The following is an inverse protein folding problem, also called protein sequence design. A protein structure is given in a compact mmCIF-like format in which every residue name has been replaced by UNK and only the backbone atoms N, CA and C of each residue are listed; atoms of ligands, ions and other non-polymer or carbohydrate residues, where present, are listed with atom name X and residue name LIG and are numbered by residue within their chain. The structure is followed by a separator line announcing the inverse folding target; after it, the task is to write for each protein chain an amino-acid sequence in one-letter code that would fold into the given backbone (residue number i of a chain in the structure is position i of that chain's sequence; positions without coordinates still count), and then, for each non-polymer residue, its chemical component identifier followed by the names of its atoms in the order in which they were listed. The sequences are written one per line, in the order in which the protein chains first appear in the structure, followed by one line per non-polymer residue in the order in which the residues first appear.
data_IF_912756617972
#
_entry.id   IF_912756617972
#
_cell.length_a   1.000
_cell.length_b   1.000
_cell.length_c   1.000
_cell.angle_alpha   90.00
_cell.angle_beta   90.00
_cell.angle_gamma   90.00
#
_symmetry.space_group_name_H-M   'P 1'
#
loop_
_entity.id
_entity.type
_entity.pdbx_description
1 polymer ?
2 non-polymer ?
3 non-polymer ?
4 non-polymer ?
5 water ?
#
# COMPACT_ATOMS: atom_id res chain seq x y z
N UNK A 20 6.57 21.28 21.07
CA UNK A 20 6.80 20.81 22.47
C UNK A 20 5.58 20.02 22.96
N UNK A 21 4.96 19.23 22.07
CA UNK A 21 3.71 18.48 22.35
C UNK A 21 4.06 17.03 22.69
N UNK A 22 3.16 16.35 23.42
CA UNK A 22 3.33 14.94 23.87
C UNK A 22 1.98 14.23 23.85
N UNK A 23 2.04 12.89 23.94
CA UNK A 23 0.88 12.01 23.99
C UNK A 23 1.23 10.80 24.86
N UNK A 24 0.21 10.15 25.41
CA UNK A 24 0.35 8.97 26.31
C UNK A 24 -0.19 7.73 25.60
N UNK A 25 0.58 6.63 25.61
CA UNK A 25 0.16 5.30 25.07
C UNK A 25 0.55 4.22 26.09
N UNK A 26 -0.45 3.64 26.76
CA UNK A 26 -0.29 2.58 27.79
C UNK A 26 0.67 3.09 28.88
N UNK A 27 0.41 4.30 29.39
CA UNK A 27 1.18 4.92 30.48
C UNK A 27 2.64 5.17 30.10
N UNK A 28 2.92 5.37 28.80
CA UNK A 28 4.25 5.75 28.28
C UNK A 28 4.10 7.06 27.52
N UNK A 29 4.88 8.09 27.90
CA UNK A 29 4.83 9.45 27.31
C UNK A 29 5.74 9.47 26.07
N UNK A 30 5.21 9.98 24.96
CA UNK A 30 5.94 10.20 23.68
C UNK A 30 5.89 11.69 23.34
N UNK A 31 7.05 12.30 23.04
CA UNK A 31 7.16 13.68 22.50
C UNK A 31 6.96 13.64 20.98
N UNK A 32 6.08 14.50 20.45
CA UNK A 32 5.82 14.63 18.99
C UNK A 32 6.90 15.53 18.39
N UNK A 33 7.63 15.05 17.38
CA UNK A 33 8.63 15.85 16.62
C UNK A 33 7.93 16.53 15.43
N UNK A 34 7.16 15.78 14.64
CA UNK A 34 6.44 16.32 13.46
C UNK A 34 5.38 15.33 12.97
N UNK A 35 4.46 15.82 12.13
CA UNK A 35 3.47 15.01 11.39
C UNK A 35 4.13 14.52 10.08
N UNK A 36 4.11 13.21 9.83
CA UNK A 36 4.80 12.59 8.67
C UNK A 36 3.77 11.89 7.76
N UNK A 37 2.48 12.06 8.03
CA UNK A 37 1.39 11.42 7.27
C UNK A 37 0.03 11.91 7.71
N UNK A 38 -0.96 11.76 6.85
CA UNK A 38 -2.34 12.12 7.14
C UNK A 38 -3.28 11.51 6.12
N UNK A 39 -4.38 10.94 6.61
CA UNK A 39 -5.42 10.37 5.76
C UNK A 39 -6.67 10.83 6.47
N UNK A 40 -7.46 11.69 5.83
CA UNK A 40 -8.63 12.24 6.49
C UNK A 40 -8.17 12.90 7.78
N UNK A 41 -8.91 12.67 8.86
CA UNK A 41 -8.51 13.20 10.19
C UNK A 41 -7.38 12.36 10.80
N UNK A 42 -7.21 11.10 10.36
CA UNK A 42 -6.12 10.20 10.81
C UNK A 42 -4.76 10.86 10.55
N UNK A 43 -3.82 10.70 11.49
CA UNK A 43 -2.47 11.33 11.42
C UNK A 43 -1.39 10.32 11.79
N UNK A 44 -0.19 10.50 11.24
CA UNK A 44 1.03 9.77 11.66
C UNK A 44 2.03 10.81 12.14
N UNK A 45 2.53 10.64 13.37
CA UNK A 45 3.53 11.51 14.02
C UNK A 45 4.85 10.77 14.15
N UNK A 46 5.96 11.46 13.85
CA UNK A 46 7.32 11.08 14.27
C UNK A 46 7.47 11.47 15.74
N UNK A 47 7.83 10.53 16.62
CA UNK A 47 7.82 10.71 18.10
C UNK A 47 9.10 10.14 18.72
N UNK A 48 9.40 10.58 19.96
CA UNK A 48 10.44 10.03 20.86
C UNK A 48 9.77 9.46 22.11
N UNK A 49 10.22 8.29 22.58
CA UNK A 49 9.84 7.74 23.91
C UNK A 49 10.79 8.32 24.97
N UNK A 50 10.66 7.88 26.22
CA UNK A 50 11.43 8.35 27.39
C UNK A 50 12.94 8.17 27.15
N UNK A 51 13.33 7.10 26.44
CA UNK A 51 14.75 6.75 26.14
C UNK A 51 15.22 7.48 24.87
N UNK A 52 14.41 8.39 24.32
CA UNK A 52 14.72 9.21 23.12
C UNK A 52 14.94 8.29 21.91
N UNK A 53 14.24 7.16 21.89
CA UNK A 53 14.15 6.26 20.71
C UNK A 53 12.99 6.73 19.82
N UNK A 54 13.18 6.68 18.51
CA UNK A 54 12.21 7.22 17.51
C UNK A 54 11.18 6.13 17.17
N UNK A 55 9.91 6.52 17.06
CA UNK A 55 8.79 5.67 16.57
C UNK A 55 7.86 6.54 15.72
N UNK A 56 6.97 5.89 14.96
CA UNK A 56 5.81 6.51 14.29
C UNK A 56 4.54 6.11 15.05
N UNK A 57 3.77 7.10 15.52
CA UNK A 57 2.45 6.84 16.17
C UNK A 57 1.37 7.20 15.14
N UNK A 58 0.55 6.20 14.79
CA UNK A 58 -0.62 6.37 13.90
C UNK A 58 -1.84 6.61 14.79
N UNK A 59 -2.53 7.73 14.57
CA UNK A 59 -3.74 8.15 15.31
C UNK A 59 -4.96 7.96 14.40
N UNK A 60 -5.98 7.24 14.89
CA UNK A 60 -7.28 7.06 14.19
C UNK A 60 -8.40 7.53 15.11
N UNK A 61 -9.28 8.39 14.59
CA UNK A 61 -10.43 8.99 15.33
C UNK A 61 -11.62 8.03 15.20
N UNK A 62 -12.20 7.61 16.32
CA UNK A 62 -13.33 6.64 16.37
C UNK A 62 -14.65 7.36 16.66
N UNK A 63 -14.63 8.69 16.80
CA UNK A 63 -15.78 9.48 17.32
C UNK A 63 -17.00 9.33 16.41
N UNK A 64 -16.81 9.33 15.09
CA UNK A 64 -17.92 9.26 14.10
C UNK A 64 -18.09 7.83 13.56
N UNK A 65 -17.34 6.86 14.09
CA UNK A 65 -17.33 5.45 13.61
C UNK A 65 -18.57 4.71 14.13
N UNK A 66 -19.30 4.04 13.24
CA UNK A 66 -20.40 3.10 13.60
C UNK A 66 -19.78 1.74 13.93
N UNK A 67 -20.60 0.79 14.40
CA UNK A 67 -20.14 -0.52 14.94
C UNK A 67 -19.36 -1.29 13.85
N UNK A 68 -19.85 -1.29 12.61
CA UNK A 68 -19.23 -2.01 11.47
C UNK A 68 -17.84 -1.42 11.16
N UNK A 69 -17.72 -0.09 11.23
CA UNK A 69 -16.44 0.57 10.96
C UNK A 69 -15.47 0.29 12.10
N UNK A 70 -15.97 0.32 13.32
CA UNK A 70 -15.14 0.05 14.49
C UNK A 70 -14.59 -1.36 14.44
N UNK A 71 -15.44 -2.31 14.05
CA UNK A 71 -15.04 -3.70 13.96
C UNK A 71 -13.94 -3.88 12.91
N UNK A 72 -14.09 -3.15 11.80
CA UNK A 72 -13.10 -3.20 10.69
C UNK A 72 -11.72 -2.73 11.20
N UNK A 73 -11.67 -1.71 12.06
CA UNK A 73 -10.39 -1.23 12.65
C UNK A 73 -9.83 -2.27 13.62
N UNK A 74 -10.69 -2.87 14.44
CA UNK A 74 -10.32 -3.94 15.41
C UNK A 74 -9.73 -5.13 14.64
N UNK A 75 -10.37 -5.51 13.55
CA UNK A 75 -9.94 -6.61 12.72
C UNK A 75 -8.56 -6.34 12.16
N UNK A 76 -8.35 -5.12 11.65
CA UNK A 76 -7.05 -4.77 11.07
C UNK A 76 -5.92 -4.83 12.09
N UNK A 77 -6.18 -4.33 13.30
CA UNK A 77 -5.18 -4.33 14.35
C UNK A 77 -4.83 -5.77 14.75
N UNK A 78 -5.86 -6.60 14.89
CA UNK A 78 -5.73 -8.04 15.22
C UNK A 78 -4.77 -8.71 14.24
N UNK A 79 -4.97 -8.50 12.93
CA UNK A 79 -4.12 -9.09 11.85
C UNK A 79 -2.70 -8.50 11.92
N UNK A 80 -2.57 -7.19 12.13
CA UNK A 80 -1.24 -6.52 12.27
C UNK A 80 -0.47 -7.20 13.42
N UNK A 81 -1.16 -7.43 14.52
CA UNK A 81 -0.61 -8.10 15.69
C UNK A 81 -0.20 -9.54 15.38
N UNK A 82 -1.11 -10.33 14.81
CA UNK A 82 -0.86 -11.77 14.49
C UNK A 82 0.30 -11.90 13.50
N UNK A 83 0.35 -11.07 12.46
CA UNK A 83 1.33 -11.24 11.34
C UNK A 83 2.71 -10.68 11.72
N UNK A 84 2.86 -10.09 12.92
CA UNK A 84 4.19 -9.69 13.46
C UNK A 84 5.14 -10.88 13.44
N UNK A 85 4.62 -12.07 13.75
CA UNK A 85 5.39 -13.36 13.75
C UNK A 85 5.64 -13.83 12.31
N UNK A 86 4.60 -13.80 11.47
CA UNK A 86 4.52 -14.57 10.20
C UNK A 86 5.38 -13.93 9.09
N UNK A 87 5.76 -12.66 9.20
CA UNK A 87 6.57 -11.97 8.17
C UNK A 87 7.24 -10.71 8.70
N UNK A 88 8.46 -10.42 8.20
CA UNK A 88 9.20 -9.15 8.41
C UNK A 88 8.93 -8.21 7.23
N UNK A 89 7.98 -8.57 6.35
CA UNK A 89 7.54 -7.73 5.19
C UNK A 89 6.25 -6.99 5.60
N UNK A 90 5.92 -6.98 6.89
CA UNK A 90 4.74 -6.23 7.44
C UNK A 90 5.27 -5.29 8.53
N UNK A 91 4.76 -4.05 8.54
CA UNK A 91 5.27 -2.97 9.45
C UNK A 91 5.26 -3.50 10.89
N UNK A 92 6.32 -3.23 11.65
CA UNK A 92 6.44 -3.58 13.09
C UNK A 92 5.45 -2.74 13.88
N UNK A 93 4.60 -3.39 14.68
CA UNK A 93 3.68 -2.77 15.65
C UNK A 93 4.19 -3.15 17.05
N UNK A 94 4.59 -2.15 17.85
CA UNK A 94 5.25 -2.34 19.17
C UNK A 94 4.20 -2.35 20.29
N UNK A 95 3.22 -1.45 20.19
CA UNK A 95 2.21 -1.23 21.25
C UNK A 95 1.01 -0.52 20.61
N UNK A 96 -0.15 -0.57 21.25
CA UNK A 96 -1.31 0.26 20.87
C UNK A 96 -2.23 0.49 22.07
N UNK A 97 -2.96 1.59 22.03
CA UNK A 97 -4.03 1.93 22.99
C UNK A 97 -5.30 2.15 22.17
N UNK A 98 -6.39 1.51 22.57
CA UNK A 98 -7.66 1.68 21.90
C UNK A 98 -8.71 2.02 22.92
N UNK A 99 -9.45 3.09 22.65
CA UNK A 99 -10.51 3.60 23.50
C UNK A 99 -11.69 3.96 22.64
N UNK A 100 -12.80 4.28 23.28
CA UNK A 100 -13.99 4.67 22.56
C UNK A 100 -13.82 5.90 21.66
N UNK A 101 -12.81 6.72 21.94
CA UNK A 101 -12.58 7.99 21.20
C UNK A 101 -11.55 7.81 20.07
N UNK A 102 -10.55 6.93 20.26
CA UNK A 102 -9.37 6.87 19.36
C UNK A 102 -8.62 5.53 19.43
N UNK A 103 -7.73 5.36 18.45
CA UNK A 103 -6.66 4.33 18.39
C UNK A 103 -5.33 5.07 18.28
N UNK A 104 -4.37 4.73 19.14
CA UNK A 104 -2.93 5.08 18.99
C UNK A 104 -2.15 3.79 18.74
N UNK A 105 -1.42 3.73 17.63
CA UNK A 105 -0.55 2.59 17.28
C UNK A 105 0.92 3.05 17.29
N UNK A 106 1.75 2.42 18.13
CA UNK A 106 3.21 2.68 18.18
C UNK A 106 3.88 1.72 17.20
N UNK A 107 4.40 2.25 16.10
CA UNK A 107 4.98 1.46 14.98
C UNK A 107 6.43 1.90 14.77
N UNK A 108 7.19 1.10 14.03
CA UNK A 108 8.55 1.48 13.59
C UNK A 108 8.44 2.71 12.69
N UNK A 109 9.38 3.65 12.81
CA UNK A 109 9.53 4.82 11.93
C UNK A 109 10.44 4.43 10.76
N UNK A 110 9.88 4.20 9.58
CA UNK A 110 10.63 3.82 8.38
C UNK A 110 11.34 5.01 7.77
N UNK A 111 12.16 4.77 6.75
CA UNK A 111 12.85 5.86 6.11
C UNK A 111 11.84 6.77 5.42
N UNK A 112 11.01 6.20 4.56
CA UNK A 112 10.04 6.96 3.79
C UNK A 112 9.03 6.01 3.16
N UNK A 113 7.83 6.50 2.81
CA UNK A 113 6.85 5.67 2.15
C UNK A 113 7.26 5.58 0.67
N UNK A 114 6.84 4.53 -0.02
CA UNK A 114 7.28 4.29 -1.42
C UNK A 114 6.75 5.42 -2.33
N UNK A 115 5.55 5.95 -2.09
CA UNK A 115 4.95 6.98 -2.98
C UNK A 115 5.82 8.25 -2.95
N UNK A 116 6.16 8.77 -1.76
CA UNK A 116 7.01 9.98 -1.59
C UNK A 116 8.38 9.72 -2.22
N UNK A 117 8.91 8.50 -2.09
CA UNK A 117 10.21 8.09 -2.68
C UNK A 117 10.13 8.15 -4.21
N UNK A 118 9.09 7.58 -4.81
CA UNK A 118 8.89 7.55 -6.29
C UNK A 118 8.73 8.98 -6.83
N UNK A 119 8.02 9.86 -6.10
CA UNK A 119 7.84 11.28 -6.46
C UNK A 119 9.20 11.97 -6.68
N UNK A 120 10.14 11.75 -5.75
CA UNK A 120 11.44 12.48 -5.66
C UNK A 120 12.48 11.88 -6.61
N UNK A 121 12.37 10.58 -6.95
CA UNK A 121 13.37 9.85 -7.77
C UNK A 121 13.15 10.16 -9.25
N UNK A 122 14.21 10.57 -9.95
CA UNK A 122 14.21 10.86 -11.41
C UNK A 122 14.07 9.54 -12.17
N UNK A 123 14.93 8.56 -11.87
CA UNK A 123 14.94 7.20 -12.44
C UNK A 123 15.30 6.17 -11.35
N UNK A 124 14.90 4.91 -11.54
CA UNK A 124 15.09 3.82 -10.54
C UNK A 124 16.16 2.85 -11.04
N UNK A 125 17.11 2.50 -10.18
CA UNK A 125 18.15 1.47 -10.42
C UNK A 125 17.45 0.13 -10.69
N UNK A 126 17.82 -0.61 -11.75
CA UNK A 126 17.17 -1.88 -12.08
C UNK A 126 17.18 -2.92 -10.94
N UNK A 127 18.26 -2.96 -10.15
CA UNK A 127 18.46 -3.96 -9.06
C UNK A 127 17.59 -3.60 -7.85
N UNK A 128 17.43 -2.30 -7.56
CA UNK A 128 16.57 -1.79 -6.46
C UNK A 128 15.09 -2.03 -6.81
N UNK A 129 14.71 -1.81 -8.07
CA UNK A 129 13.34 -2.06 -8.60
C UNK A 129 13.00 -3.54 -8.37
N UNK A 130 13.91 -4.44 -8.75
CA UNK A 130 13.77 -5.92 -8.65
C UNK A 130 13.58 -6.34 -7.19
N UNK A 131 14.39 -5.77 -6.29
CA UNK A 131 14.40 -6.08 -4.84
C UNK A 131 13.09 -5.60 -4.20
N UNK A 132 12.69 -4.36 -4.49
CA UNK A 132 11.42 -3.74 -4.04
C UNK A 132 10.23 -4.60 -4.50
N UNK A 133 10.24 -4.99 -5.77
CA UNK A 133 9.21 -5.89 -6.38
C UNK A 133 9.10 -7.18 -5.55
N UNK A 134 10.23 -7.85 -5.26
CA UNK A 134 10.23 -9.13 -4.50
C UNK A 134 9.63 -8.90 -3.11
N UNK A 135 10.01 -7.81 -2.44
CA UNK A 135 9.50 -7.47 -1.09
C UNK A 135 7.97 -7.34 -1.15
N UNK A 136 7.45 -6.57 -2.11
CA UNK A 136 6.01 -6.38 -2.26
C UNK A 136 5.26 -7.70 -2.45
N UNK A 137 5.77 -8.52 -3.36
CA UNK A 137 5.17 -9.84 -3.67
C UNK A 137 5.11 -10.68 -2.37
N UNK A 138 6.21 -10.69 -1.60
CA UNK A 138 6.32 -11.53 -0.38
C UNK A 138 5.33 -11.01 0.68
N UNK A 139 5.28 -9.68 0.87
CA UNK A 139 4.35 -9.02 1.81
C UNK A 139 2.91 -9.39 1.46
N UNK A 140 2.53 -9.27 0.18
CA UNK A 140 1.12 -9.49 -0.27
C UNK A 140 0.79 -10.98 -0.22
N UNK A 141 1.74 -11.85 -0.60
CA UNK A 141 1.59 -13.33 -0.52
C UNK A 141 1.27 -13.75 0.92
N UNK A 142 1.92 -13.13 1.90
CA UNK A 142 1.71 -13.41 3.34
C UNK A 142 0.23 -13.18 3.68
N UNK A 143 -0.32 -12.01 3.32
CA UNK A 143 -1.70 -11.62 3.73
C UNK A 143 -2.70 -12.54 2.99
N UNK A 144 -2.43 -12.87 1.72
CA UNK A 144 -3.23 -13.83 0.91
C UNK A 144 -3.32 -15.17 1.62
N UNK A 145 -2.22 -15.65 2.21
CA UNK A 145 -2.15 -16.96 2.92
C UNK A 145 -3.05 -16.93 4.16
N UNK A 146 -3.37 -15.75 4.69
CA UNK A 146 -4.28 -15.55 5.84
C UNK A 146 -5.68 -15.19 5.36
N UNK A 147 -5.96 -15.28 4.06
CA UNK A 147 -7.30 -15.07 3.47
C UNK A 147 -7.65 -13.60 3.28
N UNK A 148 -6.65 -12.70 3.32
CA UNK A 148 -6.86 -11.24 3.10
C UNK A 148 -6.51 -10.91 1.65
N UNK A 149 -7.44 -10.31 0.92
CA UNK A 149 -7.17 -9.59 -0.36
C UNK A 149 -7.20 -8.09 -0.06
N UNK A 150 -6.11 -7.38 -0.35
CA UNK A 150 -5.96 -5.93 0.01
C UNK A 150 -7.02 -5.11 -0.73
N UNK A 151 -7.04 -5.22 -2.07
CA UNK A 151 -7.99 -4.57 -3.03
C UNK A 151 -7.88 -3.06 -3.22
N UNK A 152 -6.82 -2.52 -2.67
CA UNK A 152 -6.50 -1.10 -2.67
C UNK A 152 -4.98 -0.87 -2.54
N UNK A 153 -4.17 -1.49 -3.39
CA UNK A 153 -2.75 -1.38 -3.32
C UNK A 153 -2.26 -0.27 -4.24
N UNK A 154 -1.28 0.49 -3.74
CA UNK A 154 -0.64 1.57 -4.45
C UNK A 154 0.66 1.89 -3.68
N UNK A 155 1.50 2.78 -4.27
CA UNK A 155 2.77 3.01 -3.56
C UNK A 155 2.65 3.49 -2.10
N UNK A 156 1.62 4.27 -1.76
CA UNK A 156 1.35 4.79 -0.42
C UNK A 156 1.17 3.74 0.70
N UNK A 157 0.79 2.51 0.33
CA UNK A 157 0.67 1.38 1.27
C UNK A 157 1.95 0.64 1.66
N UNK A 158 3.09 1.02 1.09
CA UNK A 158 4.41 0.39 1.36
C UNK A 158 5.37 1.39 2.01
N UNK A 159 6.13 0.89 2.99
CA UNK A 159 7.14 1.64 3.77
C UNK A 159 8.53 1.08 3.44
N UNK A 160 9.47 1.94 3.05
CA UNK A 160 10.91 1.56 2.91
C UNK A 160 11.52 1.59 4.31
N UNK A 161 12.06 0.45 4.77
CA UNK A 161 12.76 0.29 6.07
C UNK A 161 14.12 -0.35 5.80
N UNK A 162 15.20 0.45 5.82
CA UNK A 162 16.60 -0.02 5.63
C UNK A 162 16.71 -0.78 4.31
N UNK A 163 16.24 -0.18 3.21
CA UNK A 163 16.31 -0.72 1.84
C UNK A 163 15.41 -1.92 1.61
N UNK A 164 14.40 -2.11 2.47
CA UNK A 164 13.41 -3.22 2.40
C UNK A 164 12.00 -2.63 2.45
N UNK A 165 11.06 -3.14 1.64
CA UNK A 165 9.65 -2.66 1.62
C UNK A 165 8.82 -3.51 2.58
N UNK A 166 7.93 -2.86 3.33
CA UNK A 166 6.94 -3.53 4.21
C UNK A 166 5.54 -2.97 3.93
N UNK A 167 4.53 -3.83 3.98
CA UNK A 167 3.11 -3.44 3.85
C UNK A 167 2.68 -2.74 5.15
N UNK A 168 2.01 -1.59 5.03
CA UNK A 168 1.56 -0.74 6.17
C UNK A 168 0.19 -1.22 6.67
N UNK A 169 -0.70 -1.54 5.74
CA UNK A 169 -2.05 -1.90 6.09
C UNK A 169 -2.60 -3.02 5.21
N UNK A 170 -3.70 -3.63 5.61
CA UNK A 170 -4.29 -4.77 4.90
C UNK A 170 -5.54 -4.51 4.10
N UNK A 171 -6.05 -3.32 4.20
CA UNK A 171 -7.25 -2.95 3.50
C UNK A 171 -8.60 -3.42 3.96
N UNK A 172 -8.65 -3.93 5.16
CA UNK A 172 -9.90 -4.38 5.73
C UNK A 172 -10.86 -3.22 6.01
N UNK A 173 -10.35 -2.12 6.57
CA UNK A 173 -11.19 -0.98 6.92
C UNK A 173 -11.40 -0.08 5.70
N UNK A 174 -12.64 0.17 5.28
CA UNK A 174 -12.93 0.98 4.10
C UNK A 174 -13.27 2.44 4.33
N UNK A 175 -13.40 2.85 5.58
CA UNK A 175 -13.91 4.21 5.90
C UNK A 175 -13.00 4.89 6.93
N UNK A 176 -12.92 6.21 6.83
CA UNK A 176 -12.13 7.04 7.71
C UNK A 176 -12.71 8.47 7.73
N UNK A 177 -12.88 9.02 8.93
CA UNK A 177 -13.42 10.39 9.16
C UNK A 177 -12.66 11.36 8.26
N UNK A 178 -13.35 12.11 7.37
CA UNK A 178 -12.68 13.10 6.53
C UNK A 178 -12.03 14.23 7.32
N UNK A 179 -11.03 14.88 6.72
CA UNK A 179 -10.37 16.13 7.20
C UNK A 179 -11.22 17.32 6.73
N UNK A 180 -11.94 17.97 7.64
CA UNK A 180 -12.76 19.10 7.26
C UNK A 180 -12.31 20.38 7.95
N UNK A 181 -11.12 20.37 8.54
CA UNK A 181 -10.62 21.54 9.26
C UNK A 181 -9.27 22.13 8.81
N UNK A 182 -8.27 21.29 8.54
CA UNK A 182 -6.97 21.80 8.13
C UNK A 182 -7.02 22.58 6.82
N UNK A 183 -6.17 23.58 6.67
CA UNK A 183 -6.11 24.37 5.46
C UNK A 183 -5.45 23.58 4.34
N UNK A 185 -6.87 20.07 3.78
CA UNK A 185 -8.09 19.30 3.40
C UNK A 185 -8.26 19.37 1.87
N UNK A 186 -8.52 18.23 1.23
CA UNK A 186 -8.74 18.14 -0.25
C UNK A 186 -9.73 17.02 -0.55
N UNK A 187 -10.82 17.36 -1.26
CA UNK A 187 -11.85 16.42 -1.76
C UNK A 187 -11.35 15.70 -3.02
N UNK A 188 -10.41 16.30 -3.75
CA UNK A 188 -9.88 15.74 -5.03
C UNK A 188 -8.74 14.76 -4.73
N UNK A 189 -9.06 13.68 -4.04
CA UNK A 189 -8.11 12.65 -3.69
C UNK A 189 -8.68 11.28 -4.01
N UNK A 190 -7.83 10.26 -4.01
CA UNK A 190 -8.27 8.91 -4.27
C UNK A 190 -8.27 8.48 -5.72
N UNK A 191 -7.10 8.20 -6.33
CA UNK A 191 -6.94 7.78 -7.67
C UNK A 191 -7.50 6.38 -7.96
N UNK A 192 -7.91 6.16 -9.19
CA UNK A 192 -8.35 4.83 -9.63
C UNK A 192 -7.37 4.23 -10.63
N UNK A 193 -6.15 4.75 -10.68
CA UNK A 193 -5.12 4.30 -11.62
C UNK A 193 -4.68 2.85 -11.44
N UNK A 194 -4.77 2.32 -10.24
CA UNK A 194 -4.38 0.96 -9.92
C UNK A 194 -5.54 -0.05 -9.82
N UNK A 195 -6.75 0.39 -10.14
CA UNK A 195 -7.99 -0.40 -9.98
C UNK A 195 -8.08 -1.45 -11.09
N UNK A 196 -8.32 -2.74 -10.73
CA UNK A 196 -8.45 -3.80 -11.72
C UNK A 196 -9.81 -3.83 -12.43
N UNK A 197 -9.87 -4.36 -13.66
CA UNK A 197 -11.09 -4.35 -14.47
C UNK A 197 -12.26 -5.17 -13.87
N UNK A 198 -11.96 -6.29 -13.20
CA UNK A 198 -12.99 -7.21 -12.65
C UNK A 198 -13.78 -6.51 -11.55
N UNK A 199 -13.16 -5.57 -10.82
CA UNK A 199 -13.83 -4.74 -9.79
C UNK A 199 -14.88 -3.83 -10.45
N UNK A 200 -14.58 -3.33 -11.64
CA UNK A 200 -15.43 -2.36 -12.40
C UNK A 200 -16.59 -3.13 -13.07
N UNK A 201 -16.31 -4.31 -13.65
CA UNK A 201 -17.32 -5.17 -14.33
C UNK A 201 -18.40 -5.62 -13.32
N UNK A 202 -18.00 -5.92 -12.08
CA UNK A 202 -18.93 -6.36 -10.99
C UNK A 202 -19.89 -5.22 -10.63
N UNK A 203 -19.42 -3.98 -10.68
CA UNK A 203 -20.16 -2.76 -10.25
C UNK A 203 -21.53 -2.71 -10.92
N UNK A 215 -16.15 -10.40 -7.52
CA UNK A 215 -15.16 -11.13 -8.29
C UNK A 215 -13.74 -10.73 -7.88
N UNK A 216 -13.62 -9.99 -6.78
CA UNK A 216 -12.34 -9.55 -6.28
C UNK A 216 -11.67 -10.78 -5.66
N UNK A 217 -10.42 -11.02 -6.00
CA UNK A 217 -9.69 -12.18 -5.53
C UNK A 217 -8.21 -11.80 -5.40
N UNK A 218 -7.34 -12.75 -5.05
CA UNK A 218 -5.91 -12.38 -4.99
C UNK A 218 -5.35 -11.81 -6.30
N UNK A 219 -5.89 -12.23 -7.43
CA UNK A 219 -5.52 -11.73 -8.79
C UNK A 219 -5.73 -10.21 -8.88
N UNK A 220 -6.73 -9.67 -8.16
CA UNK A 220 -6.98 -8.21 -8.07
C UNK A 220 -5.73 -7.49 -7.56
N UNK A 221 -5.06 -8.04 -6.53
CA UNK A 221 -3.82 -7.44 -5.94
C UNK A 221 -2.66 -7.55 -6.95
N UNK A 222 -2.61 -8.61 -7.77
CA UNK A 222 -1.57 -8.81 -8.82
C UNK A 222 -1.65 -7.65 -9.83
N UNK A 223 -2.86 -7.28 -10.26
CA UNK A 223 -3.08 -6.15 -11.20
C UNK A 223 -2.50 -4.86 -10.61
N UNK A 224 -2.88 -4.51 -9.38
CA UNK A 224 -2.45 -3.26 -8.70
C UNK A 224 -0.92 -3.27 -8.53
N UNK A 225 -0.33 -4.38 -8.10
CA UNK A 225 1.15 -4.55 -7.99
C UNK A 225 1.77 -4.38 -9.38
N UNK A 226 1.16 -4.97 -10.41
CA UNK A 226 1.56 -4.80 -11.81
C UNK A 226 1.63 -3.32 -12.18
N UNK A 227 0.61 -2.55 -11.80
CA UNK A 227 0.54 -1.09 -12.07
C UNK A 227 1.71 -0.39 -11.37
N UNK A 228 2.07 -0.80 -10.14
CA UNK A 228 3.20 -0.19 -9.37
C UNK A 228 4.52 -0.46 -10.11
N UNK A 229 4.76 -1.71 -10.52
CA UNK A 229 6.00 -2.08 -11.26
C UNK A 229 6.03 -1.36 -12.61
N UNK A 230 4.89 -1.23 -13.28
CA UNK A 230 4.76 -0.52 -14.58
C UNK A 230 5.20 0.94 -14.39
N UNK A 231 4.79 1.58 -13.30
CA UNK A 231 5.19 2.96 -12.93
C UNK A 231 6.70 3.00 -12.67
N UNK A 232 7.24 2.00 -11.98
CA UNK A 232 8.69 1.93 -11.64
C UNK A 232 9.53 1.68 -12.89
N UNK A 233 8.89 1.24 -13.99
CA UNK A 233 9.57 0.88 -15.26
C UNK A 233 9.48 2.06 -16.25
N UNK A 234 8.28 2.61 -16.45
CA UNK A 234 7.97 3.56 -17.55
C UNK A 234 7.71 4.98 -17.03
N UNK A 235 7.63 5.17 -15.71
CA UNK A 235 7.49 6.50 -15.07
C UNK A 235 6.04 6.99 -15.05
N UNK A 236 5.09 6.10 -15.36
CA UNK A 236 3.63 6.38 -15.33
C UNK A 236 2.88 5.06 -15.14
N UNK A 237 1.66 5.11 -14.60
CA UNK A 237 0.75 3.95 -14.54
C UNK A 237 0.14 3.76 -15.93
N UNK A 238 -0.37 2.55 -16.26
CA UNK A 238 -0.81 2.24 -17.62
C UNK A 238 -1.88 3.15 -18.25
N UNK A 239 -2.73 3.78 -17.44
CA UNK A 239 -3.87 4.62 -17.92
C UNK A 239 -3.74 6.05 -17.38
N UNK A 240 -2.54 6.44 -16.93
CA UNK A 240 -2.28 7.76 -16.28
C UNK A 240 -2.60 8.92 -17.25
N UNK A 241 -2.48 8.70 -18.55
CA UNK A 241 -2.69 9.76 -19.59
C UNK A 241 -4.18 10.12 -19.71
N UNK A 242 -5.09 9.25 -19.28
CA UNK A 242 -6.57 9.49 -19.37
C UNK A 242 -7.02 10.29 -18.14
N UNK A 243 -7.28 11.58 -18.32
CA UNK A 243 -7.53 12.56 -17.22
C UNK A 243 -9.02 12.60 -16.88
N UNK A 244 -9.89 12.19 -17.80
CA UNK A 244 -11.34 12.03 -17.55
C UNK A 244 -11.56 10.67 -16.86
N UNK A 245 -12.04 10.68 -15.61
CA UNK A 245 -12.09 9.46 -14.76
C UNK A 245 -13.05 8.44 -15.38
N UNK A 246 -14.17 8.90 -15.98
CA UNK A 246 -15.16 7.99 -16.64
C UNK A 246 -14.48 7.32 -17.84
N UNK A 247 -13.75 8.08 -18.66
CA UNK A 247 -12.98 7.56 -19.83
C UNK A 247 -11.92 6.55 -19.35
N UNK A 248 -11.29 6.84 -18.21
CA UNK A 248 -10.22 5.97 -17.65
C UNK A 248 -10.82 4.62 -17.25
N UNK A 249 -11.96 4.62 -16.56
CA UNK A 249 -12.64 3.38 -16.11
C UNK A 249 -13.06 2.56 -17.33
N UNK A 250 -13.58 3.19 -18.38
CA UNK A 250 -13.98 2.52 -19.65
C UNK A 250 -12.76 1.86 -20.30
N UNK A 251 -11.62 2.55 -20.36
CA UNK A 251 -10.35 2.07 -20.96
C UNK A 251 -9.85 0.84 -20.19
N UNK A 252 -9.94 0.85 -18.86
CA UNK A 252 -9.43 -0.24 -17.97
C UNK A 252 -10.16 -1.56 -18.30
N UNK A 253 -11.47 -1.51 -18.60
CA UNK A 253 -12.30 -2.71 -18.86
C UNK A 253 -12.37 -3.03 -20.37
N UNK A 254 -11.88 -2.14 -21.22
CA UNK A 254 -12.00 -2.25 -22.72
C UNK A 254 -10.88 -3.14 -23.25
N UNK A 255 -11.18 -4.37 -23.73
CA UNK A 255 -10.15 -5.26 -24.27
C UNK A 255 -9.48 -4.73 -25.55
N UNK A 256 -10.17 -3.85 -26.28
CA UNK A 256 -9.67 -3.24 -27.54
C UNK A 256 -8.75 -2.06 -27.23
N UNK A 257 -8.64 -1.64 -25.97
CA UNK A 257 -7.65 -0.64 -25.50
C UNK A 257 -6.36 -1.38 -25.15
N UNK A 258 -5.40 -1.40 -26.09
CA UNK A 258 -4.10 -2.11 -25.95
C UNK A 258 -3.20 -1.30 -25.02
N UNK A 259 -2.81 -1.87 -23.89
CA UNK A 259 -1.80 -1.28 -22.97
C UNK A 259 -0.45 -1.34 -23.71
N UNK A 260 0.28 -0.23 -23.70
CA UNK A 260 1.61 -0.12 -24.34
C UNK A 260 2.67 -0.72 -23.41
N UNK A 261 3.58 -1.52 -23.97
CA UNK A 261 4.76 -2.08 -23.27
C UNK A 261 6.00 -1.79 -24.10
N UNK A 262 6.49 -0.52 -24.10
CA UNK A 262 7.66 -0.15 -24.89
C UNK A 262 8.85 -1.08 -24.62
N UNK A 263 9.65 -1.36 -25.65
CA UNK A 263 10.82 -2.26 -25.57
C UNK A 263 11.85 -1.66 -24.61
N UNK A 264 12.38 -2.49 -23.72
CA UNK A 264 13.41 -2.13 -22.70
C UNK A 264 14.46 -3.21 -22.72
N UNK A 265 15.68 -2.96 -22.20
CA UNK A 265 16.72 -4.00 -22.10
C UNK A 265 16.29 -5.26 -21.31
N UNK A 266 15.50 -5.10 -20.24
CA UNK A 266 15.04 -6.21 -19.36
C UNK A 266 13.79 -6.85 -19.96
N UNK A 267 13.96 -7.87 -20.81
CA UNK A 267 12.86 -8.59 -21.50
C UNK A 267 12.02 -9.38 -20.48
N UNK A 268 12.65 -9.83 -19.37
CA UNK A 268 11.98 -10.55 -18.26
C UNK A 268 10.98 -9.62 -17.56
N UNK A 269 11.38 -8.37 -17.31
CA UNK A 269 10.54 -7.29 -16.73
C UNK A 269 9.35 -7.03 -17.66
N UNK A 270 9.62 -6.81 -18.94
CA UNK A 270 8.56 -6.66 -19.98
C UNK A 270 7.53 -7.79 -19.80
N UNK A 271 7.99 -9.04 -19.72
CA UNK A 271 7.14 -10.26 -19.63
C UNK A 271 6.29 -10.21 -18.34
N UNK A 272 6.90 -9.87 -17.20
CA UNK A 272 6.21 -9.76 -15.88
C UNK A 272 5.00 -8.82 -16.02
N UNK A 273 5.23 -7.65 -16.60
CA UNK A 273 4.21 -6.57 -16.73
C UNK A 273 3.05 -7.06 -17.60
N UNK A 274 3.33 -7.77 -18.70
CA UNK A 274 2.28 -8.32 -19.60
C UNK A 274 1.45 -9.38 -18.88
N UNK A 275 2.08 -10.19 -18.02
CA UNK A 275 1.41 -11.27 -17.23
C UNK A 275 0.53 -10.67 -16.12
N UNK A 276 0.98 -9.60 -15.45
CA UNK A 276 0.23 -8.94 -14.34
C UNK A 276 -0.98 -8.16 -14.86
N UNK A 277 -0.89 -7.61 -16.08
CA UNK A 277 -1.90 -6.66 -16.63
C UNK A 277 -2.76 -7.34 -17.69
N UNK A 278 -3.08 -8.62 -17.50
CA UNK A 278 -4.12 -9.35 -18.27
C UNK A 278 -5.49 -9.00 -17.66
N UNK A 279 -6.47 -8.63 -18.50
CA UNK A 279 -7.78 -8.13 -18.04
C UNK A 279 -8.60 -9.27 -17.46
N UNK A 280 -8.47 -10.48 -18.01
CA UNK A 280 -9.11 -11.72 -17.46
C UNK A 280 -8.29 -12.19 -16.26
N UNK A 281 -8.86 -12.19 -15.03
CA UNK A 281 -8.12 -12.61 -13.84
C UNK A 281 -7.65 -14.07 -13.91
N UNK A 282 -8.42 -14.93 -14.60
CA UNK A 282 -8.12 -16.37 -14.77
C UNK A 282 -6.85 -16.55 -15.61
N UNK A 283 -6.57 -15.63 -16.55
CA UNK A 283 -5.34 -15.66 -17.39
C UNK A 283 -4.19 -14.95 -16.65
N UNK A 284 -4.52 -14.09 -15.68
CA UNK A 284 -3.51 -13.27 -14.96
C UNK A 284 -2.63 -14.18 -14.12
N UNK A 285 -1.32 -13.92 -14.09
CA UNK A 285 -0.32 -14.66 -13.28
C UNK A 285 -0.66 -14.50 -11.80
N UNK A 286 -0.36 -15.52 -11.00
CA UNK A 286 -0.56 -15.55 -9.53
C UNK A 286 0.72 -15.06 -8.83
N UNK A 287 0.65 -14.69 -7.55
CA UNK A 287 1.84 -14.25 -6.82
C UNK A 287 2.89 -15.39 -6.69
N UNK A 288 2.44 -16.63 -6.32
CA UNK A 288 3.42 -17.72 -6.22
C UNK A 288 4.21 -17.93 -7.51
N UNK A 289 3.54 -17.86 -8.65
CA UNK A 289 4.19 -17.93 -9.99
C UNK A 289 5.15 -16.74 -10.17
N UNK A 290 4.73 -15.53 -9.77
CA UNK A 290 5.57 -14.29 -9.87
C UNK A 290 6.86 -14.47 -9.06
N UNK A 291 6.78 -15.10 -7.89
CA UNK A 291 7.93 -15.30 -6.98
C UNK A 291 8.91 -16.34 -7.55
N UNK A 292 8.49 -17.11 -8.55
CA UNK A 292 9.34 -18.11 -9.25
C UNK A 292 9.70 -17.62 -10.67
N UNK A 293 9.33 -16.38 -11.03
CA UNK A 293 9.63 -15.78 -12.36
C UNK A 293 11.10 -15.41 -12.45
N UNK A 294 11.76 -15.64 -13.61
CA UNK A 294 13.15 -15.21 -13.81
C UNK A 294 13.44 -13.75 -13.42
N UNK A 295 12.49 -12.83 -13.63
CA UNK A 295 12.67 -11.40 -13.29
C UNK A 295 13.05 -11.25 -11.82
N UNK A 296 12.32 -11.88 -10.89
CA UNK A 296 12.56 -11.75 -9.42
C UNK A 296 13.73 -12.64 -8.98
N UNK A 297 13.95 -13.80 -9.63
CA UNK A 297 14.87 -14.85 -9.12
C UNK A 297 16.28 -14.69 -9.69
N UNK A 298 16.42 -14.18 -10.92
CA UNK A 298 17.74 -14.13 -11.63
C UNK A 298 18.16 -12.67 -11.77
N UNK A 299 19.37 -12.34 -11.27
CA UNK A 299 19.89 -10.96 -11.10
C UNK A 299 21.07 -10.75 -12.06
N UNK A 300 21.24 -9.52 -12.56
CA UNK A 300 22.37 -9.08 -13.42
C UNK A 300 22.36 -9.87 -14.74
X LIG B 1 7.26 9.52 5.36
X LIG B 1 6.10 4.75 9.79
X LIG B 1 7.19 8.37 6.11
X LIG B 1 8.13 8.11 7.11
X LIG B 1 3.55 4.29 9.72
X LIG B 1 -0.09 5.45 7.10
X LIG B 1 1.28 5.97 7.13
X LIG B 1 1.80 7.10 6.43
X LIG B 1 3.12 7.23 6.74
X LIG B 1 2.38 4.23 8.75
X LIG B 1 2.34 5.44 7.86
X LIG B 1 3.48 6.21 7.62
X LIG B 1 8.06 6.94 7.87
X LIG B 1 8.31 10.45 5.57
X LIG B 1 5.80 6.57 7.78
X LIG B 1 9.17 9.03 7.33
X LIG B 1 9.25 10.19 6.58
X LIG B 1 4.79 4.99 9.22
X LIG B 1 4.70 5.92 8.21
X LIG B 1 6.98 6.28 8.35
X LIG B 1 7.18 5.38 9.33
X LIG B 1 10.14 8.76 8.33
X LIG B 1 8.35 11.65 4.83
X LIG B 1 7.26 12.03 3.92
X LIG B 1 7.73 12.80 2.71
X LIG B 1 8.54 13.95 3.13
X LIG B 1 9.74 13.42 3.77
X LIG B 1 9.39 12.67 5.03
X LIG B 1 8.87 14.80 1.98
X LIG B 1 -0.90 5.92 6.13
X LIG B 1 -0.47 4.65 7.95
X LIG B 1 -2.31 5.71 6.07
X LIG B 1 -3.16 6.58 6.74
X LIG B 1 -4.52 6.34 6.67
X LIG B 1 -5.03 5.27 5.98
X LIG B 1 -4.17 4.40 5.32
X LIG B 1 -2.79 4.61 5.37
X LIG B 1 -2.63 7.78 7.51
X LIG B 1 -1.86 3.65 4.64
X LIG B 1 -1.23 4.24 3.43
X LIG B 1 -2.99 7.79 8.96
X LIG B 1 10.43 9.55 9.39
X LIG B 1 11.61 9.09 10.21
X LIG B 1 9.79 10.56 9.65
X LIG B 1 11.32 7.86 11.02
X LIG C 1 -2.31 -9.84 22.08
X LIG C 1 -0.94 -10.04 21.75
X LIG C 1 -2.45 -9.42 23.53
X LIG C 1 -1.42 -10.00 24.34
X LIG C 1 -2.40 -7.90 23.64
X LIG C 1 -3.69 -7.37 23.34
X LIG D 1 -5.91 2.36 8.92
X LIG D 1 -5.44 1.64 7.79
X LIG D 1 -6.14 1.41 10.09
X LIG D 1 -6.92 0.30 9.65
X LIG D 1 -4.83 0.94 10.69
X LIG D 1 -4.38 -0.29 10.09
X LIG E 1 -7.24 1.98 -7.23
X LIG E 1 -6.33 3.00 -7.63
X LIG E 1 -7.12 1.70 -5.74
X LIG E 1 -7.33 2.89 -4.98
X LIG E 1 -5.73 1.18 -5.40
X LIG E 1 -5.56 -0.10 -6.00
X LIG F 1 12.75 2.53 15.14
X LIG F 1 11.79 3.42 14.59
X LIG F 1 12.05 1.36 15.77
X LIG F 1 12.10 0.27 14.87
X LIG F 1 12.78 1.03 17.05
X LIG F 1 13.01 2.24 17.75
X LIG G 1 8.97 1.97 23.43
X LIG G 1 8.38 2.99 24.24
X LIG G 1 7.95 0.89 23.13
X LIG G 1 8.64 -0.35 22.89
X LIG G 1 7.06 0.69 24.33
X LIG G 1 6.27 -0.48 24.16
X LIG H 1 -3.58 8.81 3.12
X LIG H 1 -4.66 7.90 3.16
X LIG H 1 -4.67 7.09 1.87
X LIG H 1 -5.04 5.74 2.15
X LIG H 1 -4.93 4.93 0.99
X LIG H 1 -4.52 3.51 1.37
X LIG H 1 -5.46 2.94 2.28
X LIG H 1 -5.72 1.57 1.96
X LIG H 1 -6.92 1.09 2.75
X LIG H 1 -8.09 1.19 1.96
X LIG H 1 -9.07 0.23 2.32
#
# INVERSE_FOLDING_TARGET
MHHHHHHSSGVDLGTENLYFQSMSVKGRIYSILKQIGSGGSSKVFQVLNEKKQIYAIKYVNLEEADNQTLDSYRNEIAYLNKLQQHSDKIIRLYDYEITDQYIYMVMECGNIDLNSWLKKKKSIDPWERKSYWKNMLEAVHTIHQHGIVHSDLKPANFLIVDGMLKLIDFGIANQMQPDTTSVVKDSQVGTVNYMPPEAIKDMSSSRENGKSKSKISPKSDVWSLGCILYYMTYGKTPFQQIINQISKLHAIIDPNHEIEFPDIPEKDLQDVLKCCLKRDPKQRISIPELLAHPYVQIQTHPVNQMAKGTTEE
YB4 C4 C14 C5 C6 C11 C7 C8 C9 C10 C12 C13 N1 N2 C3 N3 C1 C2 C15 C16 C17 N4 N5 N6 C18 C19 N7 C20 C21 C22 N8 O1 C23 C24 C25 C26 C27 C28 C29 C30 C31 C32 C33 C34 O2 C35
GOL C1 O1 C2 O2 C3 O3
GOL C1 O1 C2 O2 C3 O3
GOL C1 O1 C2 O2 C3 O3
GOL C1 O1 C2 O2 C3 O3
GOL C1 O1 C2 O2 C3 O3
TOE O2' CA' CB' OC' CD' CE' OF' CG' CH' OI' CK'
#
